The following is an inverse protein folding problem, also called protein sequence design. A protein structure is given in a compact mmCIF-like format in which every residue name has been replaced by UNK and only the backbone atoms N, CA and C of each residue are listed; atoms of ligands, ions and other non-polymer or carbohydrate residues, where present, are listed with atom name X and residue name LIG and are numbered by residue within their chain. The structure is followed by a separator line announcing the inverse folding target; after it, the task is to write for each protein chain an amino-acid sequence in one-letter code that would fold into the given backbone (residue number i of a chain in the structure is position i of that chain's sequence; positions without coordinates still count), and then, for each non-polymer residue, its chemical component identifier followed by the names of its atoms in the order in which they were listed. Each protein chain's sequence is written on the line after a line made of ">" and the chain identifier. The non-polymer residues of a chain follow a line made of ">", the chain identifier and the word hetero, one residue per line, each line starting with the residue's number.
data_IF_677383630455
#
_entry.id   IF_677383630455
#
_cell.length_a   1.000
_cell.length_b   1.000
_cell.length_c   1.000
_cell.angle_alpha   90.00
_cell.angle_beta   90.00
_cell.angle_gamma   90.00
#
_symmetry.space_group_name_H-M   'P 1'
#
loop_
_entity.id
_entity.type
_entity.pdbx_description
1 polymer ?
#
# COMPACT_ATOMS: atom_id res chain seq x y z
N UNK A 1 -1.06 4.14 19.36
CA UNK A 1 -1.21 4.40 17.91
C UNK A 1 -1.27 3.55 17.20
N UNK A 2 -0.39 2.88 17.14
CA UNK A 2 -0.02 1.85 16.12
C UNK A 2 -1.42 0.66 15.45
N UNK A 3 -2.30 0.29 16.53
CA UNK A 3 -3.70 -0.30 16.82
C UNK A 3 -4.35 0.22 16.13
N UNK A 4 -4.44 1.44 15.92
CA UNK A 4 -5.68 2.25 14.93
C UNK A 4 -5.29 2.28 13.37
N UNK A 5 -3.80 2.16 13.44
CA UNK A 5 -3.57 1.87 11.47
C UNK A 5 -3.61 0.85 11.13
N UNK A 6 -3.42 -0.38 11.92
CA UNK A 6 -3.62 -1.61 11.98
C UNK A 6 -5.07 -1.88 11.34
N UNK A 7 -6.31 -0.97 12.46
CA UNK A 7 -7.45 -1.41 11.96
C UNK A 7 -8.12 -0.97 10.89
N UNK A 8 -7.43 0.32 10.70
CA UNK A 8 -7.85 0.92 8.97
C UNK A 8 -7.08 0.09 8.37
N UNK A 9 -5.84 -0.42 8.72
CA UNK A 9 -5.15 -1.27 7.16
C UNK A 9 -6.30 -2.67 6.98
N UNK A 10 -6.34 -3.16 7.96
CA UNK A 10 -7.42 -4.64 7.92
C UNK A 10 -8.92 -3.99 7.51
N UNK A 11 -9.27 -3.11 7.30
CA UNK A 11 -10.66 -2.78 7.06
C UNK A 11 -10.74 -2.49 5.72
N UNK A 12 -9.58 -1.68 5.32
CA UNK A 12 -9.00 -1.09 3.62
C UNK A 12 -8.95 -2.28 3.11
N UNK A 13 -8.26 -3.21 3.95
CA UNK A 13 -8.04 -4.59 2.62
C UNK A 13 -9.26 -5.63 2.73
N UNK A 14 -10.41 -5.61 3.97
CA UNK A 14 -11.76 -6.17 3.90
C UNK A 14 -12.40 -5.57 2.79
N UNK A 15 -12.27 -4.32 2.36
CA UNK A 15 -13.02 -4.26 1.56
C UNK A 15 -14.21 -2.66 2.08
N UNK A 16 -14.07 -2.99 3.66
CA UNK A 16 -15.06 -2.43 4.59
C UNK A 16 -14.73 -0.89 4.14
N UNK A 17 -13.64 -0.31 4.02
CA UNK A 17 -13.54 1.00 3.72
C UNK A 17 -13.08 1.40 2.30
N UNK A 18 -14.25 2.17 1.95
CA UNK A 18 -13.48 2.50 0.10
C UNK A 18 -13.12 3.82 -0.20
N UNK A 19 -11.83 3.67 -0.40
CA UNK A 19 -10.69 5.10 -0.35
C UNK A 19 -10.33 5.34 -1.76
N UNK A 20 -10.09 6.54 -2.06
CA UNK A 20 -9.75 7.40 -3.17
C UNK A 20 -8.23 6.53 -3.58
N UNK A 21 -7.70 6.10 -4.65
CA UNK A 21 -6.74 5.56 -5.42
C UNK A 21 -5.19 6.45 -4.39
N UNK A 22 -5.57 7.59 -4.81
CA UNK A 22 -4.50 8.15 -3.77
C UNK A 22 -4.02 7.77 -2.36
N UNK A 23 -5.10 7.83 -1.33
CA UNK A 23 -5.09 7.11 0.24
C UNK A 23 -4.84 5.79 0.20
N UNK A 24 -5.38 5.08 -1.10
CA UNK A 24 -4.34 3.46 -1.16
C UNK A 24 -3.10 3.46 -1.45
N UNK A 25 -2.86 4.62 -2.04
CA UNK A 25 -1.34 4.49 -2.69
C UNK A 25 -0.27 4.44 -1.77
N UNK A 26 -0.71 5.97 -0.57
CA UNK A 26 0.34 6.26 0.65
C UNK A 26 -0.02 5.00 1.72
N UNK A 27 -1.02 4.32 1.51
CA UNK A 27 -0.79 3.39 2.65
C UNK A 27 0.16 2.37 2.37
N UNK A 28 -0.46 2.04 1.00
CA UNK A 28 1.04 1.04 0.92
C UNK A 28 2.10 1.68 0.33
N UNK A 29 2.66 2.27 0.18
CA UNK A 29 4.01 3.14 0.39
C UNK A 29 4.03 3.27 1.80
N UNK A 30 3.39 3.50 3.29
CA UNK A 30 3.97 3.05 4.08
C UNK A 30 3.89 2.05 4.60
N UNK A 31 2.91 0.63 4.34
CA UNK A 31 3.46 -0.12 4.49
C UNK A 31 4.89 -0.92 4.39
N UNK A 32 5.01 -0.96 2.99
CA UNK A 32 6.46 -1.08 2.51
C UNK A 32 7.72 -0.63 3.08
N UNK A 33 7.58 0.94 3.37
CA UNK A 33 8.62 1.35 3.92
C UNK A 33 8.62 0.73 5.80
N UNK A 34 7.70 -0.15 6.27
CA UNK A 34 7.69 -0.74 7.40
C UNK A 34 7.86 -1.81 7.60
N UNK A 35 7.47 -2.84 6.24
CA UNK A 35 7.70 -3.89 6.33
C UNK A 35 9.06 -4.82 5.75
N UNK A 36 9.56 -3.86 4.29
CA UNK A 36 10.79 -3.57 3.63
C UNK A 36 11.61 -2.90 4.18
N UNK A 37 11.33 -1.95 4.47
CA UNK A 37 12.53 -0.58 5.34
C UNK A 37 12.47 0.70 4.14
N UNK A 38 14.09 0.75 4.34
CA UNK A 38 14.77 1.96 3.18
C UNK A 38 14.71 1.02 2.07
N UNK A 39 14.47 1.66 1.03
CA UNK A 39 14.05 1.21 -0.38
C UNK A 39 15.73 0.37 -1.12
N UNK A 40 15.44 -0.29 -1.16
CA UNK A 40 16.53 -1.65 -2.24
C UNK A 40 16.10 -1.44 -3.57
N UNK A 41 14.43 -1.67 -3.69
CA UNK A 41 14.10 -2.45 -5.25
C UNK A 41 13.06 -1.58 -5.68
N UNK A 42 12.58 -1.67 -7.41
CA UNK A 42 11.41 -0.85 -8.01
C UNK A 42 10.27 -1.55 -6.98
N UNK A 43 9.15 -0.69 -6.86
CA UNK A 43 7.95 -1.81 -6.41
C UNK A 43 7.37 -2.58 -7.66
N UNK A 44 6.90 -3.25 -7.61
CA UNK A 44 6.58 -4.40 -8.27
C UNK A 44 4.75 -5.31 -8.02
N UNK A 45 4.16 -5.34 -8.79
CA UNK A 45 2.77 -5.61 -8.45
C UNK A 45 3.10 -7.32 -7.31
N UNK A 46 3.76 -7.79 -7.34
CA UNK A 46 4.52 -9.46 -6.91
C UNK A 46 5.25 -8.80 -5.17
N UNK A 47 5.42 -7.76 -5.11
CA UNK A 47 6.13 -7.03 -3.99
C UNK A 47 4.87 -6.60 -3.25
N UNK A 48 3.82 -5.58 -4.30
CA UNK A 48 2.75 -5.29 -3.10
C UNK A 48 1.84 -6.61 -2.71
N UNK A 49 1.48 -7.91 -3.94
CA UNK A 49 0.83 -8.98 -3.21
C UNK A 49 1.45 -9.31 -2.17
N UNK A 50 2.58 -9.52 -2.34
CA UNK A 50 3.23 -10.83 -1.18
C UNK A 50 3.74 -9.65 0.51
N UNK A 51 3.09 -8.61 0.33
CA UNK A 51 3.05 -7.89 1.64
C UNK A 51 1.36 -7.75 2.18
N UNK A 52 0.70 -7.89 1.51
CA UNK A 52 -0.53 -6.84 1.69
C UNK A 52 -0.89 -5.93 1.48
N UNK A 53 -0.21 -4.94 0.94
CA UNK A 53 -0.24 -3.93 0.97
C UNK A 53 -1.14 -2.40 0.76
N UNK A 54 -1.88 -3.69 -0.96
CA UNK A 54 -3.10 -2.94 -1.21
C UNK A 54 -4.13 -4.01 -1.43
N UNK A 55 -5.55 -3.62 -1.37
CA UNK A 55 -6.12 -4.99 -1.63
C UNK A 55 -5.99 -4.93 -3.36
N UNK A 56 -6.22 -6.32 -3.96
CA UNK A 56 -6.08 -6.88 -5.53
C UNK A 56 -7.15 -5.94 -5.93
N UNK A 57 -8.29 -5.18 -5.55
CA UNK A 57 -9.29 -5.47 -7.01
C UNK A 57 -9.09 -3.55 -6.77
N UNK A 58 -8.27 -3.24 -6.00
CA UNK A 58 -7.97 -1.72 -6.55
C UNK A 58 -6.46 -1.97 -7.11
N UNK A 59 -5.68 -2.76 -7.07
CA UNK A 59 -4.59 -2.71 -7.92
C UNK A 59 -4.52 -2.53 -9.28
N UNK A 60 -4.24 -1.37 -10.47
CA UNK A 60 -4.43 -0.78 -11.35
C UNK A 60 -2.60 -0.72 -11.31
N UNK A 61 -2.20 -0.52 -12.62
CA UNK A 61 -0.54 -0.09 -13.09
C UNK A 61 -0.88 1.49 -12.90
N UNK A 62 -1.60 2.23 -12.81
CA UNK A 62 -1.46 3.80 -12.04
C UNK A 62 -1.83 3.86 -10.96
N UNK A 63 -1.76 2.48 -9.88
CA UNK A 63 -1.97 2.97 -8.81
C UNK A 63 -0.26 2.38 -8.62
N UNK A 64 0.10 1.32 -9.03
CA UNK A 64 1.58 0.80 -9.12
C UNK A 64 2.68 1.90 -8.78
N UNK A 65 2.26 2.84 -10.28
CA UNK A 65 3.03 3.86 -10.42
C UNK A 65 2.89 5.00 -9.19
N UNK A 66 2.01 5.23 -8.82
CA UNK A 66 1.94 5.93 -7.60
C UNK A 66 2.36 5.85 -6.33
N UNK A 67 2.38 4.74 -6.10
CA UNK A 67 2.95 3.85 -4.90
C UNK A 67 4.46 4.11 -4.91
N UNK A 68 5.12 3.34 -6.27
CA UNK A 68 6.63 3.77 -6.67
C UNK A 68 7.07 5.03 -6.26
N UNK A 69 6.36 6.11 -6.66
CA UNK A 69 6.64 7.46 -7.05
C UNK A 69 6.72 7.68 -5.00
N UNK A 70 5.43 7.47 -4.77
CA UNK A 70 5.39 8.19 -3.29
C UNK A 70 6.21 7.06 -2.42
N UNK A 71 6.57 5.88 -2.64
CA UNK A 71 7.73 4.79 -2.02
C UNK A 71 9.24 5.79 -1.97
N UNK A 72 9.49 6.55 -3.10
CA UNK A 72 10.47 6.93 -3.21
C UNK A 72 10.70 8.56 -2.43
N UNK A 73 9.29 9.00 -1.78
CA UNK A 73 9.75 9.96 -1.48
C UNK A 73 9.77 9.76 1.08
#
# INVERSE_FOLDING_TARGET
>A
RYQLGLSVRRDLMEGRLTCSNITYALLASYVLQSEVGDREARVSTTLLSAHDSVPLHVLTPDLEEKIDELYRK
#
